data_IF_297836623943
#
_entry.id   IF_297836623943
#
_cell.length_a   1.000
_cell.length_b   1.000
_cell.length_c   1.000
_cell.angle_alpha   90.00
_cell.angle_beta   90.00
_cell.angle_gamma   90.00
#
_symmetry.space_group_name_H-M   'P 1'
#
loop_
_entity.id
_entity.type
_entity.pdbx_description
1 polymer ?
#
# COMPACT_ATOMS: atom_id res chain seq x y z
N UNK A 1 -22.10 25.96 12.74
CA UNK A 1 -21.14 24.92 13.48
C UNK A 1 -21.13 23.42 12.57
N UNK A 2 -20.58 22.94 13.21
CA UNK A 2 -20.75 21.52 12.74
C UNK A 2 -21.72 20.46 13.54
N UNK A 3 -22.63 20.11 12.93
CA UNK A 3 -23.83 19.33 14.01
C UNK A 3 -24.26 17.10 13.87
N UNK A 4 -23.25 16.93 14.66
CA UNK A 4 -23.48 15.73 14.00
C UNK A 4 -24.75 14.79 13.72
N UNK A 5 -25.81 15.35 14.59
CA UNK A 5 -27.39 14.77 13.91
C UNK A 5 -27.14 14.98 12.42
N UNK A 6 -26.82 16.50 12.27
CA UNK A 6 -26.75 16.17 10.77
C UNK A 6 -26.11 15.88 9.40
N UNK A 7 -24.75 15.35 10.30
CA UNK A 7 -24.14 14.91 9.86
C UNK A 7 -24.80 12.92 9.86
N UNK A 8 -25.15 12.54 10.52
CA UNK A 8 -25.52 11.15 10.50
C UNK A 8 -26.96 10.75 10.16
N UNK A 9 -27.11 12.41 10.04
CA UNK A 9 -28.82 11.96 9.11
C UNK A 9 -28.84 11.97 7.93
N UNK A 10 -28.36 12.87 7.11
CA UNK A 10 -27.51 13.39 5.94
C UNK A 10 -26.30 12.32 5.32
N UNK A 11 -25.38 11.64 6.25
CA UNK A 11 -25.03 10.32 5.51
C UNK A 11 -23.75 10.87 4.75
N UNK A 12 -23.03 12.58 5.55
CA UNK A 12 -22.23 13.39 5.22
C UNK A 12 -21.18 12.49 5.16
N UNK A 13 -20.37 11.56 4.82
CA UNK A 13 -19.40 10.26 4.95
C UNK A 13 -19.54 9.62 3.67
N UNK A 14 -18.67 8.90 3.40
CA UNK A 14 -18.40 7.82 2.08
C UNK A 14 -16.97 7.13 2.42
N UNK A 15 -17.21 6.03 1.63
CA UNK A 15 -15.75 5.32 2.16
C UNK A 15 -14.79 5.24 1.02
N UNK A 16 -13.23 5.16 1.23
CA UNK A 16 -12.43 4.80 0.17
C UNK A 16 -12.11 3.21 0.79
N UNK A 17 -11.68 2.05 -0.22
CA UNK A 17 -11.07 1.05 -0.19
C UNK A 17 -9.86 1.43 -0.33
N UNK A 18 -9.31 0.55 0.22
CA UNK A 18 -7.52 0.27 0.44
C UNK A 18 -7.45 -1.51 -0.08
N UNK A 19 -6.88 -1.64 -0.92
CA UNK A 19 -6.56 -3.44 -1.49
C UNK A 19 -5.70 -3.81 0.04
N UNK A 20 -5.53 -5.04 0.27
CA UNK A 20 -5.04 -5.92 1.01
C UNK A 20 -4.35 -6.78 -0.30
N UNK A 21 -3.37 -7.09 -0.42
CA UNK A 21 -2.94 -7.94 -1.30
C UNK A 21 -2.06 -9.21 -0.33
N UNK A 22 -2.05 -10.77 -1.39
CA UNK A 22 -1.52 -12.15 -1.11
C UNK A 22 -0.03 -11.41 -1.65
N UNK A 23 1.05 -11.22 -1.30
CA UNK A 23 2.31 -11.02 -1.48
C UNK A 23 2.41 -11.80 -2.26
N UNK A 24 2.51 -13.23 -1.90
CA UNK A 24 3.00 -14.57 -2.39
C UNK A 24 2.61 -14.59 -4.26
N UNK A 25 1.47 -14.11 -4.40
CA UNK A 25 0.64 -14.70 -5.61
C UNK A 25 0.28 -13.29 -6.44
N UNK A 26 0.37 -12.18 -5.31
CA UNK A 26 -0.15 -10.79 -6.24
C UNK A 26 -1.53 -10.45 -5.97
N UNK A 27 -2.15 -11.55 -5.68
CA UNK A 27 -3.73 -11.15 -5.91
C UNK A 27 -3.94 -10.41 -5.03
N UNK A 28 -5.39 -9.73 -4.75
CA UNK A 28 -6.09 -8.81 -3.67
C UNK A 28 -6.68 -9.84 -3.18
N UNK A 29 -6.35 -9.92 -2.08
CA UNK A 29 -6.97 -10.68 -0.49
C UNK A 29 -8.57 -10.08 -0.17
N UNK A 30 -8.32 -8.67 -0.05
CA UNK A 30 -9.83 -7.56 0.62
C UNK A 30 -9.42 -6.51 -0.05
N UNK A 31 -9.96 -5.43 0.72
CA UNK A 31 -10.13 -3.92 1.10
C UNK A 31 -10.55 -4.00 1.83
N UNK A 32 -10.03 -2.78 2.77
CA UNK A 32 -10.83 -2.59 4.13
C UNK A 32 -11.17 -0.90 3.55
N UNK A 33 -12.66 -1.19 4.51
CA UNK A 33 -13.06 0.27 4.16
C UNK A 33 -12.89 1.07 5.27
N UNK A 34 -12.89 2.63 4.85
CA UNK A 34 -11.99 3.76 5.39
C UNK A 34 -12.92 4.89 5.15
N UNK A 35 -13.46 4.76 6.17
CA UNK A 35 -14.46 6.39 6.21
C UNK A 35 -13.74 7.21 5.95
N UNK A 36 -14.66 8.49 5.22
CA UNK A 36 -13.73 9.70 4.56
C UNK A 36 -15.27 10.77 5.21
N UNK A 37 -15.14 11.85 5.17
CA UNK A 37 -15.68 13.22 4.98
C UNK A 37 -15.42 14.27 4.95
N UNK A 38 -16.19 14.88 3.87
CA UNK A 38 -15.41 16.26 3.66
C UNK A 38 -15.35 17.68 4.63
N UNK A 39 -15.47 16.95 5.95
CA UNK A 39 -15.75 18.41 7.01
C UNK A 39 -14.32 17.43 7.74
N UNK A 40 -13.96 16.43 7.69
CA UNK A 40 -12.70 15.89 8.40
C UNK A 40 -11.46 15.09 7.75
N UNK A 41 -10.68 15.88 8.00
CA UNK A 41 -8.83 15.64 7.18
C UNK A 41 -9.03 13.91 7.80
N UNK A 42 -9.44 12.99 8.12
CA UNK A 42 -9.04 11.77 9.10
C UNK A 42 -10.42 11.60 9.93
N UNK A 43 -10.86 10.18 9.86
CA UNK A 43 -12.39 10.36 10.70
C UNK A 43 -12.29 10.15 12.05
N UNK A 44 -10.88 9.88 12.61
CA UNK A 44 -10.73 10.39 14.22
C UNK A 44 -11.73 10.58 15.41
N UNK A 45 -11.69 12.31 14.85
CA UNK A 45 -12.19 13.11 15.06
C UNK A 45 -14.07 13.13 15.29
N UNK A 46 -13.97 12.53 14.05
CA UNK A 46 -15.67 12.44 14.28
C UNK A 46 -16.59 11.35 14.83
N UNK A 47 -15.38 10.21 15.13
CA UNK A 47 -15.62 9.19 15.94
C UNK A 47 -15.62 9.21 17.50
N UNK A 48 -14.41 10.24 17.62
CA UNK A 48 -14.37 10.71 19.18
C UNK A 48 -15.29 11.86 19.73
N UNK A 49 -15.96 12.46 18.57
CA UNK A 49 -17.49 13.47 18.95
C UNK A 49 -18.61 12.37 19.22
N UNK A 50 -18.58 11.24 18.03
CA UNK A 50 -19.74 10.47 18.34
C UNK A 50 -19.86 9.43 19.52
N UNK A 51 -18.33 9.39 19.96
CA UNK A 51 -18.50 8.96 21.37
C UNK A 51 -18.78 9.59 22.42
N UNK A 52 -18.45 10.95 22.43
CA UNK A 52 -18.60 12.02 23.40
C UNK A 52 -19.97 12.29 23.50
N UNK A 53 -20.77 11.89 22.21
CA UNK A 53 -22.22 12.33 22.00
C UNK A 53 -22.56 11.11 22.15
N UNK A 54 -22.62 10.26 22.41
CA UNK A 54 -22.83 8.84 22.98
C UNK A 54 -23.60 8.29 21.54
N UNK A 55 -23.10 8.94 20.41
CA UNK A 55 -24.10 8.35 19.17
C UNK A 55 -22.93 7.41 18.22
N UNK A 56 -21.80 6.86 19.13
CA UNK A 56 -20.88 6.27 18.55
C UNK A 56 -21.50 4.58 17.77
N UNK A 57 -22.24 3.87 18.85
CA UNK A 57 -23.24 2.91 17.98
C UNK A 57 -23.70 3.42 16.47
N UNK A 58 -24.46 4.38 16.69
CA UNK A 58 -25.03 4.99 14.89
C UNK A 58 -24.53 5.32 14.59
N UNK A 59 -23.14 6.08 14.62
CA UNK A 59 -22.17 6.25 13.91
C UNK A 59 -21.67 5.08 12.77
N UNK A 60 -21.20 4.11 13.87
CA UNK A 60 -20.26 2.63 13.21
C UNK A 60 -21.24 1.82 12.60
N UNK A 61 -22.18 1.88 12.73
CA UNK A 61 -23.18 0.75 12.41
C UNK A 61 -23.88 1.36 11.04
N UNK A 62 -23.89 2.89 10.92
CA UNK A 62 -24.38 3.47 9.79
C UNK A 62 -22.97 3.46 8.71
N UNK A 63 -21.70 3.18 9.61
CA UNK A 63 -20.38 3.25 8.39
C UNK A 63 -20.48 1.87 7.99
N UNK A 64 -20.72 1.03 8.84
CA UNK A 64 -20.43 -0.50 8.47
C UNK A 64 -21.40 -1.10 7.24
N UNK A 65 -23.08 -0.84 7.46
CA UNK A 65 -23.57 -0.39 6.42
C UNK A 65 -23.76 -0.08 5.18
N UNK A 66 -23.33 1.17 5.34
CA UNK A 66 -23.35 2.12 4.22
C UNK A 66 -21.74 1.62 3.19
N UNK A 67 -20.49 1.32 4.08
CA UNK A 67 -19.66 0.84 3.40
C UNK A 67 -19.86 -0.65 2.58
N UNK A 68 -20.71 -1.81 3.28
CA UNK A 68 -20.50 -3.04 2.70
C UNK A 68 -22.14 -2.90 1.51
N UNK A 69 -22.55 -1.65 1.64
CA UNK A 69 -23.60 -1.66 0.37
C UNK A 69 -22.79 -0.96 -0.69
N UNK A 70 -21.97 -0.05 -0.24
CA UNK A 70 -21.30 0.61 -1.67
C UNK A 70 -20.23 -0.30 -2.43
N UNK A 71 -19.97 -1.60 -1.65
CA UNK A 71 -19.04 -2.55 -1.92
C UNK A 71 -19.64 -3.66 -2.51
N UNK A 72 -21.00 -3.61 -2.51
CA UNK A 72 -22.48 -4.52 -3.06
C UNK A 72 -22.78 -4.32 -4.44
N UNK A 73 -23.03 -2.72 -4.42
CA UNK A 73 -23.37 -1.93 -5.59
C UNK A 73 -22.67 -2.26 -6.69
N UNK A 74 -20.83 -1.80 -6.26
CA UNK A 74 -20.01 -1.65 -6.85
C UNK A 74 -19.63 -3.08 -8.36
N UNK A 75 -20.69 -4.43 -7.22
CA UNK A 75 -20.37 -5.81 -7.94
C UNK A 75 -19.25 -6.49 -8.19
N UNK A 76 -17.97 -5.99 -7.04
CA UNK A 76 -16.99 -6.51 -6.90
C UNK A 76 -16.76 -7.63 -6.24
N UNK A 77 -18.32 -8.91 -6.27
CA UNK A 77 -18.03 -9.87 -5.23
C UNK A 77 -17.07 -10.95 -5.98
N UNK A 78 -15.89 -10.96 -6.35
CA UNK A 78 -15.21 -12.80 -6.11
C UNK A 78 -15.67 -13.06 -5.14
N UNK A 79 -16.06 -14.36 -5.56
CA UNK A 79 -15.93 -15.59 -3.80
C UNK A 79 -14.77 -15.94 -3.12
N UNK A 80 -13.99 -15.11 -3.32
CA UNK A 80 -12.34 -14.77 -2.73
C UNK A 80 -12.11 -13.73 -1.99
N UNK A 81 -12.70 -12.51 -2.25
CA UNK A 81 -12.26 -11.24 -1.50
C UNK A 81 -12.84 -11.33 -0.10
N UNK A 82 -12.14 -10.77 0.54
CA UNK A 82 -12.85 -10.38 1.87
C UNK A 82 -12.76 -8.69 2.22
N UNK A 83 -13.87 -8.10 2.82
CA UNK A 83 -13.97 -6.97 2.72
C UNK A 83 -13.88 -7.10 4.60
N UNK A 84 -12.68 -5.71 5.19
CA UNK A 84 -12.71 -5.67 6.14
C UNK A 84 -13.22 -4.44 6.77
N UNK A 85 -13.32 -4.55 7.86
CA UNK A 85 -14.12 -3.32 8.44
C UNK A 85 -14.09 -2.98 9.79
N UNK A 86 -13.31 -2.14 9.97
CA UNK A 86 -13.14 -1.41 11.46
C UNK A 86 -14.32 -1.60 12.41
N UNK A 87 -14.61 -1.84 13.34
CA UNK A 87 -15.67 -2.15 14.88
C UNK A 87 -15.21 -1.12 16.23
N UNK A 88 -15.70 -0.62 16.83
CA UNK A 88 -15.29 -0.01 18.14
C UNK A 88 -15.94 -1.05 18.95
N UNK A 89 -15.04 -1.67 19.84
CA UNK A 89 -15.53 -2.70 21.55
C UNK A 89 -16.79 -2.16 21.42
N UNK A 90 -17.13 -1.09 21.92
CA UNK A 90 -18.12 -0.54 22.99
C UNK A 90 -19.46 -1.15 21.39
N UNK A 91 -19.07 -1.08 20.08
CA UNK A 91 -20.43 -1.10 19.28
C UNK A 91 -20.63 -2.33 19.50
N UNK A 92 -19.53 -3.17 19.47
CA UNK A 92 -20.17 -4.80 19.48
C UNK A 92 -20.42 -5.53 20.94
N UNK A 93 -20.03 -4.57 21.84
CA UNK A 93 -21.07 -4.62 23.37
C UNK A 93 -22.51 -4.36 23.62
N UNK A 94 -23.10 -3.48 22.30
CA UNK A 94 -24.24 -2.85 22.26
C UNK A 94 -25.23 -4.27 22.15
N UNK A 95 -25.99 -4.30 22.78
CA UNK A 95 -27.50 -5.06 22.94
C UNK A 95 -27.86 -5.86 21.45
N UNK A 96 -28.07 -4.50 20.66
CA UNK A 96 -28.37 -4.53 19.25
C UNK A 96 -27.31 -5.15 18.02
N UNK A 97 -26.17 -5.06 18.66
CA UNK A 97 -24.85 -5.29 17.39
C UNK A 97 -25.32 -6.90 16.87
N UNK A 98 -25.58 -7.77 17.32
CA UNK A 98 -25.96 -9.45 16.72
C UNK A 98 -27.21 -9.25 16.08
N UNK A 99 -27.97 -8.52 16.32
CA UNK A 99 -29.74 -7.98 15.47
C UNK A 99 -29.12 -7.65 14.38
N UNK A 100 -28.13 -6.48 14.15
CA UNK A 100 -26.96 -5.41 13.10
C UNK A 100 -26.78 -6.75 11.94
N UNK A 101 -26.17 -7.55 12.43
CA UNK A 101 -25.30 -7.81 12.04
C UNK A 101 -25.89 -9.15 11.32
N UNK A 102 -26.71 -9.74 11.88
CA UNK A 102 -27.63 -10.96 11.26
C UNK A 102 -28.59 -10.46 10.38
N UNK A 103 -28.99 -8.94 10.57
CA UNK A 103 -29.90 -8.85 9.35
C UNK A 103 -29.17 -8.03 8.33
N UNK A 104 -28.12 -7.86 8.04
CA UNK A 104 -26.68 -7.38 7.19
C UNK A 104 -26.71 -8.90 6.22
N UNK A 105 -26.61 -9.90 7.37
CA UNK A 105 -25.98 -11.12 6.77
C UNK A 105 -27.29 -12.09 5.90
N UNK A 106 -28.95 -11.35 6.01
CA UNK A 106 -29.92 -11.82 5.58
C UNK A 106 -29.75 -11.20 4.13
N UNK A 107 -29.64 -10.00 4.13
CA UNK A 107 -29.67 -8.65 3.30
C UNK A 107 -28.43 -9.06 1.95
N UNK A 108 -27.37 -9.51 2.65
CA UNK A 108 -26.07 -9.70 1.66
C UNK A 108 -25.23 -10.82 1.93
N UNK A 109 -26.34 -12.18 1.54
CA UNK A 109 -25.67 -13.34 1.62
C UNK A 109 -24.17 -13.51 1.16
N UNK A 110 -24.11 -13.26 0.19
CA UNK A 110 -22.73 -13.48 -0.39
C UNK A 110 -21.66 -13.17 0.29
N UNK A 111 -21.98 -12.41 1.53
CA UNK A 111 -20.71 -11.57 2.02
C UNK A 111 -20.37 -12.46 3.64
N UNK A 112 -21.37 -13.93 3.56
CA UNK A 112 -20.95 -14.48 4.70
C UNK A 112 -19.45 -15.41 4.53
N UNK A 113 -18.80 -15.50 5.28
CA UNK A 113 -17.56 -15.48 5.50
C UNK A 113 -16.59 -14.75 4.61
N UNK A 114 -17.24 -13.48 3.56
CA UNK A 114 -16.06 -12.43 3.08
C UNK A 114 -16.20 -11.35 4.20
N UNK A 115 -17.04 -10.94 5.23
CA UNK A 115 -16.87 -10.46 6.44
C UNK A 115 -15.80 -10.33 7.14
N UNK A 116 -14.37 -9.67 7.33
CA UNK A 116 -13.44 -9.46 8.13
C UNK A 116 -14.04 -8.59 9.08
N UNK A 117 -14.24 -8.50 10.31
CA UNK A 117 -14.25 -7.30 11.69
C UNK A 117 -13.37 -7.00 12.48
N UNK A 118 -12.43 -5.56 12.16
CA UNK A 118 -11.42 -5.22 12.60
C UNK A 118 -11.81 -4.85 14.18
N UNK A 119 -11.32 -5.39 14.71
CA UNK A 119 -11.44 -4.50 16.12
C UNK A 119 -10.02 -3.76 16.29
N UNK A 120 -10.89 -2.59 16.82
CA UNK A 120 -9.94 -1.27 17.08
C UNK A 120 -9.22 -1.40 18.58
N UNK A 121 -7.86 -0.73 18.78
CA UNK A 121 -7.46 -0.76 20.13
C UNK A 121 -7.89 0.20 20.68
N UNK A 122 -8.21 1.07 20.26
CA UNK A 122 -8.67 2.22 20.92
C UNK A 122 -9.62 2.45 22.57
N UNK A 123 -10.39 1.78 22.17
CA UNK A 123 -11.51 1.77 23.26
C UNK A 123 -10.69 0.69 24.91
N UNK A 124 -11.17 0.99 25.64
CA UNK A 124 -10.62 0.70 27.10
C UNK A 124 -11.63 -0.63 27.18
N UNK A 125 -11.66 -1.88 26.86
CA UNK A 125 -12.57 -3.14 26.88
C UNK A 125 -12.90 -3.32 28.73
N UNK A 126 -14.36 -3.17 29.50
CA UNK A 126 -14.48 -3.35 30.13
C UNK A 126 -15.10 -4.55 30.99
N UNK A 127 -15.60 -5.35 29.92
CA UNK A 127 -16.48 -6.59 29.85
C UNK A 127 -15.91 -7.08 28.66
N UNK A 128 -14.50 -7.96 28.88
CA UNK A 128 -13.89 -8.99 28.46
C UNK A 128 -14.64 -10.18 28.13
N UNK A 129 -15.21 -10.74 29.04
CA UNK A 129 -16.19 -11.86 28.86
C UNK A 129 -17.33 -11.91 28.02
N UNK A 130 -17.63 -11.04 28.36
CA UNK A 130 -19.05 -10.00 27.03
C UNK A 130 -18.33 -10.61 25.60
N UNK A 131 -17.32 -9.60 25.29
CA UNK A 131 -16.72 -9.30 24.25
C UNK A 131 -16.38 -10.59 23.78
N UNK A 132 -15.88 -11.63 24.29
CA UNK A 132 -15.66 -13.09 23.93
C UNK A 132 -16.83 -13.67 23.33
N UNK A 133 -17.68 -13.45 24.61
CA UNK A 133 -19.22 -14.03 23.96
C UNK A 133 -19.64 -14.03 22.79
N UNK A 134 -19.51 -12.24 22.61
CA UNK A 134 -20.04 -11.53 21.18
C UNK A 134 -19.31 -11.72 19.93
N UNK A 135 -17.82 -12.18 20.07
CA UNK A 135 -16.76 -12.50 18.93
C UNK A 135 -16.86 -13.86 19.09
N UNK A 136 -17.58 -14.90 19.87
CA UNK A 136 -18.25 -16.36 19.49
C UNK A 136 -18.78 -16.21 18.77
N UNK A 137 -19.85 -15.58 18.88
CA UNK A 137 -21.32 -15.32 18.82
C UNK A 137 -21.18 -15.02 16.65
N UNK A 138 -20.23 -14.30 16.88
CA UNK A 138 -20.36 -13.74 15.35
C UNK A 138 -19.31 -14.72 14.43
N UNK A 139 -18.44 -15.56 15.13
CA UNK A 139 -17.66 -15.93 14.26
C UNK A 139 -18.78 -17.32 13.90
N UNK A 140 -19.47 -18.18 14.73
CA UNK A 140 -20.48 -18.39 14.11
C UNK A 140 -21.44 -18.23 13.03
N UNK A 141 -21.90 -17.16 12.40
CA UNK A 141 -22.24 -16.90 11.91
C UNK A 141 -21.42 -16.75 10.25
N UNK A 142 -20.10 -16.99 10.77
CA UNK A 142 -19.50 -16.90 9.53
C UNK A 142 -18.67 -15.51 9.36
N UNK A 143 -18.82 -14.66 10.55
CA UNK A 143 -17.63 -13.18 10.53
C UNK A 143 -16.48 -13.91 10.75
N UNK A 144 -15.61 -13.32 9.84
CA UNK A 144 -14.14 -13.33 10.23
C UNK A 144 -13.63 -12.32 11.37
N UNK A 145 -12.78 -12.52 11.88
CA UNK A 145 -12.37 -11.42 13.23
C UNK A 145 -10.63 -11.05 13.57
N UNK A 146 -10.50 -9.42 12.98
CA UNK A 146 -8.93 -8.91 12.73
C UNK A 146 -8.88 -8.80 14.22
N UNK A 147 -7.78 -8.77 14.55
CA UNK A 147 -7.29 -7.18 15.79
C UNK A 147 -6.55 -6.60 14.58
N UNK A 148 -6.32 -5.17 14.94
CA UNK A 148 -6.39 -3.51 14.41
C UNK A 148 -5.18 -3.33 15.19
N UNK A 149 -4.34 -2.46 14.58
CA UNK A 149 -3.27 -1.79 15.09
C UNK A 149 -2.19 -2.04 16.29
N UNK A 150 -2.18 -3.64 16.35
CA UNK A 150 -1.11 -4.45 17.18
C UNK A 150 -0.03 -3.59 17.28
N UNK A 151 0.51 -3.45 18.40
CA UNK A 151 1.75 -2.75 18.63
C UNK A 151 1.96 -1.87 19.67
N UNK A 152 0.46 -0.76 19.18
CA UNK A 152 0.55 0.69 19.89
C UNK A 152 -0.69 0.54 21.16
N UNK A 153 -0.53 -0.37 21.68
CA UNK A 153 -0.96 -0.26 23.43
C UNK A 153 -0.93 -1.67 24.37
N UNK A 154 -1.46 -1.53 25.59
CA UNK A 154 -1.13 -2.23 26.43
C UNK A 154 -1.18 -3.68 26.65
N UNK A 155 -2.73 -3.84 25.99
CA UNK A 155 -3.13 -5.55 26.62
C UNK A 155 -3.19 -6.20 25.28
N UNK A 156 -2.59 -6.13 24.12
CA UNK A 156 -2.59 -6.86 22.64
C UNK A 156 -2.01 -8.29 22.57
N UNK A 157 -1.27 -8.65 23.96
CA UNK A 157 -0.58 -10.40 24.09
C UNK A 157 -2.00 -11.02 24.34
N UNK A 158 -3.08 -10.26 25.58
CA UNK A 158 -4.46 -11.05 26.04
C UNK A 158 -4.96 -10.91 25.10
N UNK A 159 -5.84 -10.02 23.80
CA UNK A 159 -6.13 -10.16 23.09
C UNK A 159 -6.27 -11.01 22.29
N UNK A 160 -4.94 -11.66 21.17
CA UNK A 160 -4.74 -12.12 20.85
C UNK A 160 -5.43 -13.64 21.22
N UNK A 161 -4.68 -14.35 22.65
CA UNK A 161 -5.22 -15.12 23.44
C UNK A 161 -6.38 -15.60 23.27
N UNK A 162 -7.03 -14.41 23.85
CA UNK A 162 -8.58 -14.58 24.28
C UNK A 162 -9.49 -14.45 23.23
N UNK A 163 -9.11 -13.71 22.15
CA UNK A 163 -10.02 -13.59 21.05
C UNK A 163 -10.21 -14.49 20.09
N UNK A 164 -8.47 -15.02 20.12
CA UNK A 164 -8.08 -16.65 18.47
C UNK A 164 -8.66 -15.46 17.82
N UNK A 165 -8.44 -14.52 17.09
CA UNK A 165 -8.52 -13.47 15.85
C UNK A 165 -8.03 -14.59 14.88
N UNK A 166 -8.63 -14.27 13.39
CA UNK A 166 -8.48 -15.05 12.38
C UNK A 166 -6.84 -14.45 11.49
N UNK A 167 -6.82 -12.65 11.90
CA UNK A 167 -6.21 -11.85 11.44
C UNK A 167 -5.32 -11.23 12.48
N UNK A 168 -4.19 -10.92 12.22
CA UNK A 168 -4.02 -9.84 13.18
C UNK A 168 -3.05 -8.23 11.81
N UNK A 169 -3.49 -6.80 12.02
CA UNK A 169 -2.76 -6.27 11.52
C UNK A 169 -1.84 -5.73 12.18
N UNK A 170 -0.17 -5.91 11.81
CA UNK A 170 0.56 -5.03 12.62
C UNK A 170 1.03 -3.70 11.75
N UNK A 171 0.79 -2.62 13.07
CA UNK A 171 0.89 -1.16 12.26
C UNK A 171 1.69 -1.16 12.14
N UNK A 172 1.72 0.18 10.75
CA UNK A 172 3.34 1.02 10.10
C UNK A 172 3.84 1.00 11.31
N UNK A 173 4.31 0.91 12.40
CA UNK A 173 5.40 0.99 12.99
C UNK A 173 6.50 -0.52 12.70
N UNK A 174 5.97 -1.48 12.38
CA UNK A 174 6.43 -2.57 12.39
C UNK A 174 6.94 -2.35 10.91
N UNK A 175 6.33 -1.35 9.95
CA UNK A 175 6.86 -1.95 8.74
C UNK A 175 8.06 -0.92 8.38
N UNK A 176 7.67 0.59 9.24
CA UNK A 176 8.44 1.34 8.70
C UNK A 176 10.39 1.07 9.71
N UNK A 177 11.19 1.38 8.88
CA UNK A 177 12.62 0.94 9.41
C UNK A 177 12.73 -0.80 10.05
N UNK A 178 12.09 -1.16 9.27
CA UNK A 178 11.88 -2.77 9.72
C UNK A 178 13.46 -3.48 8.55
N UNK A 179 13.93 -3.11 7.63
CA UNK A 179 15.34 -3.67 7.19
C UNK A 179 16.27 -3.12 8.02
N UNK A 180 16.32 -2.01 8.91
CA UNK A 180 17.30 -1.23 9.28
C UNK A 180 17.14 -2.09 11.25
N UNK A 181 16.30 -2.43 11.75
CA UNK A 181 16.28 -2.91 12.90
C UNK A 181 15.83 -4.25 13.35
N UNK A 182 17.04 -4.62 13.49
CA UNK A 182 17.31 -6.26 13.73
C UNK A 182 16.13 -6.51 14.87
N UNK A 183 16.07 -5.79 15.67
CA UNK A 183 14.99 -6.00 16.70
C UNK A 183 13.60 -6.03 16.51
N UNK A 184 13.16 -5.00 15.70
CA UNK A 184 11.94 -5.23 15.06
C UNK A 184 12.12 -6.31 13.84
N UNK A 185 12.61 -6.97 13.04
CA UNK A 185 12.79 -7.65 12.55
C UNK A 185 12.43 -9.22 13.36
N UNK A 186 13.45 -9.18 14.58
CA UNK A 186 13.05 -10.79 15.08
C UNK A 186 11.98 -10.53 16.05
N UNK A 187 11.11 -9.19 16.56
CA UNK A 187 9.83 -9.54 16.86
C UNK A 187 9.27 -9.82 16.06
N UNK A 188 9.21 -8.86 14.93
CA UNK A 188 8.23 -9.72 13.90
C UNK A 188 7.90 -10.80 13.47
N UNK A 189 9.42 -11.82 13.51
CA UNK A 189 9.34 -13.43 13.58
C UNK A 189 8.82 -13.85 14.03
N UNK A 190 8.60 -13.34 15.58
CA UNK A 190 8.25 -14.00 16.89
C UNK A 190 6.75 -14.11 16.74
N UNK A 191 6.25 -13.17 15.98
CA UNK A 191 4.51 -12.82 15.96
C UNK A 191 4.55 -13.62 15.07
N UNK A 192 5.31 -13.80 13.89
CA UNK A 192 4.66 -14.31 13.05
C UNK A 192 4.47 -16.03 12.84
N UNK A 193 5.22 -16.15 13.70
CA UNK A 193 5.59 -17.76 14.69
C UNK A 193 4.72 -17.84 15.05
N UNK A 194 4.14 -17.25 16.43
CA UNK A 194 2.87 -17.40 16.75
C UNK A 194 1.90 -17.42 16.55
N UNK A 195 1.72 -16.54 14.86
CA UNK A 195 0.05 -16.78 14.14
C UNK A 195 0.37 -18.18 13.26
N UNK A 196 1.16 -18.80 12.66
CA UNK A 196 1.22 -20.00 12.31
C UNK A 196 1.00 -21.03 13.04
N UNK A 197 1.51 -21.01 14.45
CA UNK A 197 1.04 -21.96 15.28
C UNK A 197 0.07 -21.94 15.58
N UNK A 198 -1.17 -21.06 15.26
CA UNK A 198 -2.79 -20.50 16.09
C UNK A 198 -3.22 -20.75 14.84
N UNK A 199 -3.19 -20.76 13.56
CA UNK A 199 -4.34 -20.77 12.62
C UNK A 199 -4.67 -19.34 12.36
N UNK A 200 -3.35 -18.10 12.77
CA UNK A 200 -4.09 -16.58 12.60
C UNK A 200 -2.97 -16.26 11.27
N UNK A 201 -3.54 -15.25 10.74
CA UNK A 201 -2.70 -14.61 9.30
C UNK A 201 -1.79 -13.64 10.25
N UNK A 202 -1.06 -13.18 9.50
CA UNK A 202 -0.42 -11.69 9.77
C UNK A 202 -0.48 -10.74 8.44
N UNK A 203 -1.34 -9.52 8.26
CA UNK A 203 -1.01 -8.38 8.20
C UNK A 203 -0.13 -7.41 8.60
N UNK A 204 0.96 -7.49 7.50
CA UNK A 204 1.60 -5.65 7.73
C UNK A 204 1.14 -4.55 7.13
N UNK A 205 1.02 -3.55 7.64
CA UNK A 205 0.62 -2.40 7.39
C UNK A 205 2.10 -1.02 6.56
N UNK A 206 1.18 -0.46 5.84
CA UNK A 206 2.35 0.72 5.48
C UNK A 206 3.27 -0.06 5.05
N UNK A 207 3.74 -0.53 4.07
CA UNK A 207 4.30 -1.37 3.02
C UNK A 207 4.58 -0.09 2.22
N UNK A 208 5.65 0.60 2.01
CA UNK A 208 5.73 1.59 0.91
C UNK A 208 6.87 1.12 -0.38
N UNK A 209 7.54 0.79 0.09
CA UNK A 209 9.14 -0.15 -0.51
C UNK A 209 8.93 -1.50 -0.74
N UNK A 210 9.76 -1.67 -2.25
CA UNK A 210 9.64 -3.33 -2.46
C UNK A 210 10.27 -4.23 -2.00
N UNK A 211 11.53 -3.17 -1.40
CA UNK A 211 12.40 -4.12 -0.18
C UNK A 211 12.22 -4.94 1.15
N UNK A 212 11.01 -3.59 1.54
CA UNK A 212 10.11 -4.02 2.42
C UNK A 212 9.20 -5.13 2.28
N UNK A 213 8.87 -5.26 0.81
CA UNK A 213 7.50 -6.59 0.73
C UNK A 213 8.08 -7.76 0.39
N UNK A 214 9.44 -7.58 -0.15
CA UNK A 214 10.53 -8.64 -0.44
C UNK A 214 10.97 -9.16 1.09
N UNK A 215 10.98 -8.09 2.07
CA UNK A 215 11.71 -9.07 3.20
C UNK A 215 10.65 -9.14 4.21
N UNK A 216 9.56 -8.77 4.04
CA UNK A 216 7.94 -9.22 4.78
C UNK A 216 8.03 -10.83 4.14
N UNK A 217 7.46 -11.06 2.51
CA UNK A 217 7.62 -12.14 2.60
C UNK A 217 8.56 -13.33 2.55
N UNK A 218 9.81 -12.99 2.67
CA UNK A 218 11.30 -13.25 3.45
C UNK A 218 10.85 -14.03 4.72
N UNK A 219 10.08 -13.57 5.70
CA UNK A 219 9.71 -13.81 6.94
C UNK A 219 8.36 -15.12 7.12
N UNK A 220 7.79 -15.28 5.90
CA UNK A 220 6.55 -16.23 5.81
C UNK A 220 5.56 -15.34 5.99
N UNK A 221 5.37 -14.03 5.89
CA UNK A 221 4.14 -13.58 6.20
C UNK A 221 3.24 -13.22 4.72
N UNK A 222 2.34 -13.82 4.76
CA UNK A 222 1.57 -13.33 3.49
C UNK A 222 0.53 -12.14 3.03
N UNK A 223 0.32 -11.78 4.05
CA UNK A 223 -0.62 -10.36 3.53
C UNK A 223 -0.03 -9.14 3.83
N UNK A 224 0.12 -8.30 2.86
CA UNK A 224 0.32 -6.86 3.34
C UNK A 224 -0.62 -5.54 2.78
N UNK A 225 -0.24 -4.74 3.27
CA UNK A 225 -1.02 -3.14 2.56
C UNK A 225 -0.60 -2.13 2.90
N UNK A 226 -1.06 -1.25 2.41
CA UNK A 226 0.35 -0.02 2.30
C UNK A 226 0.18 0.69 0.59
N UNK A 227 1.07 1.77 0.69
CA UNK A 227 1.07 2.84 -0.60
C UNK A 227 1.50 1.91 -1.73
N UNK A 228 3.01 1.57 -1.15
CA UNK A 228 3.48 0.51 -2.41
C UNK A 228 2.68 -0.33 -2.94
N UNK A 229 1.76 -1.05 -2.44
CA UNK A 229 0.92 -1.49 -3.01
C UNK A 229 -0.35 -1.40 -3.58
N UNK A 230 -1.14 -0.51 -2.86
CA UNK A 230 -2.05 0.11 -3.46
C UNK A 230 -3.18 1.61 -2.31
N UNK A 231 -3.04 2.25 -2.99
CA UNK A 231 -3.48 3.72 -2.11
C UNK A 231 -5.22 3.60 -2.34
N UNK A 232 -5.90 3.80 -0.76
CA UNK A 232 -6.92 4.35 -0.41
C UNK A 232 -7.80 4.90 -1.06
N UNK A 233 -8.73 4.28 -2.04
CA UNK A 233 -9.40 5.25 -3.51
C UNK A 233 -11.19 4.57 -2.87
N UNK A 234 -11.89 5.12 -4.07
CA UNK A 234 -13.25 4.81 -4.58
C UNK A 234 -13.03 3.25 -4.88
N UNK A 235 -14.25 2.96 -4.49
CA UNK A 235 -14.46 1.58 -5.36
C UNK A 235 -14.37 1.46 -6.90
N UNK A 236 -15.02 1.80 -7.87
CA UNK A 236 -15.53 2.29 -8.82
C UNK A 236 -13.85 2.20 -9.17
N UNK A 237 -13.03 3.18 -9.18
CA UNK A 237 -11.79 3.06 -9.24
C UNK A 237 -10.76 1.78 -9.23
N UNK A 238 -10.84 1.13 -7.92
CA UNK A 238 -10.65 -0.07 -8.00
C UNK A 238 -11.12 -1.00 -8.56
N UNK A 239 -12.47 -1.01 -8.82
CA UNK A 239 -13.31 -2.06 -10.17
C UNK A 239 -12.56 -2.12 -11.44
N UNK A 240 -12.72 -0.70 -11.98
CA UNK A 240 -11.65 -0.43 -13.21
C UNK A 240 -10.34 -1.26 -13.37
N UNK A 241 -9.47 -1.38 -12.61
CA UNK A 241 -8.51 -1.83 -12.12
C UNK A 241 -8.39 -3.21 -12.15
N UNK A 242 -9.27 -3.31 -11.47
CA UNK A 242 -9.52 -5.50 -11.48
C UNK A 242 -10.06 -5.91 -12.59
N UNK A 243 -11.07 -5.24 -13.18
CA UNK A 243 -11.57 -5.76 -14.34
C UNK A 243 -10.64 -5.90 -15.78
N UNK A 244 -10.43 -4.61 -16.02
CA UNK A 244 -8.99 -4.54 -16.70
C UNK A 244 -7.99 -5.71 -16.40
N UNK A 245 -7.84 -5.90 -15.56
CA UNK A 245 -6.95 -7.22 -14.66
C UNK A 245 -7.25 -8.52 -15.80
N UNK A 246 -8.92 -8.65 -15.66
CA UNK A 246 -9.10 -10.20 -15.84
C UNK A 246 -9.81 -10.08 -17.45
N UNK A 247 -9.90 -8.83 -17.87
CA UNK A 247 -10.33 -8.71 -19.72
C UNK A 247 -9.45 -8.35 -20.42
N UNK A 248 -7.80 -8.55 -20.39
CA UNK A 248 -6.85 -8.78 -21.33
C UNK A 248 -6.13 -9.30 -21.09
N UNK A 249 -5.45 -9.82 -22.46
CA UNK A 249 -4.20 -11.02 -22.75
C UNK A 249 -3.41 -10.42 -21.75
N UNK A 250 -2.74 -11.85 -21.62
CA UNK A 250 -1.27 -11.93 -20.46
C UNK A 250 -0.79 -10.35 -20.11
N UNK A 251 -1.65 -9.96 -18.45
CA UNK A 251 -0.68 -8.95 -18.33
C UNK A 251 0.70 -9.33 -18.34
N UNK A 252 1.73 -8.73 -19.52
CA UNK A 252 3.42 -8.34 -19.44
C UNK A 252 3.19 -8.52 -18.26
N UNK A 253 3.72 -9.54 -17.22
CA UNK A 253 4.28 -9.43 -15.71
C UNK A 253 5.55 -7.93 -16.08
N UNK A 254 4.96 -6.86 -15.62
CA UNK A 254 5.31 -5.57 -16.25
C UNK A 254 7.07 -6.50 -16.19
N UNK A 255 7.69 -5.69 -17.37
CA UNK A 255 8.68 -6.45 -17.97
C UNK A 255 9.76 -5.72 -17.49
N UNK A 256 9.13 -4.72 -16.69
CA UNK A 256 9.97 -3.41 -15.72
C UNK A 256 9.85 -3.40 -14.79
N UNK A 257 10.56 -3.95 -13.66
CA UNK A 257 10.56 -3.93 -12.05
C UNK A 257 10.11 -2.52 -11.50
N UNK A 258 10.39 -1.82 -11.89
CA UNK A 258 10.06 -0.20 -11.24
C UNK A 258 8.98 0.60 -12.36
N UNK A 259 8.60 2.00 -11.10
CA UNK A 259 7.11 2.55 -12.31
C UNK A 259 8.26 3.59 -13.07
N UNK A 260 7.63 3.87 -13.55
CA UNK A 260 8.58 5.28 -14.77
C UNK A 260 7.90 6.35 -14.67
N UNK A 261 8.88 7.82 -14.30
CA UNK A 261 7.88 8.82 -14.08
C UNK A 261 8.17 10.29 -15.62
N UNK A 262 7.47 10.69 -16.21
CA UNK A 262 8.30 12.19 -17.17
C UNK A 262 8.86 12.69 -16.72
N UNK A 263 10.02 12.92 -17.15
CA UNK A 263 10.99 14.13 -16.44
C UNK A 263 11.58 14.91 -17.18
N UNK A 264 10.54 15.77 -17.78
CA UNK A 264 10.42 17.04 -19.35
C UNK A 264 11.89 17.28 -19.23
N UNK A 265 12.66 16.81 -20.47
CA UNK A 265 13.96 16.80 -20.73
C UNK A 265 14.76 17.66 -19.68
N UNK A 266 14.93 17.25 -18.49
CA UNK A 266 15.69 17.69 -17.70
C UNK A 266 17.01 17.69 -17.63
N UNK A 267 18.10 18.54 -17.87
CA UNK A 267 19.58 18.51 -18.21
C UNK A 267 20.41 18.57 -16.70
N UNK A 268 21.14 17.65 -17.80
CA UNK A 268 22.05 16.15 -17.24
C UNK A 268 23.39 16.35 -18.13
N UNK A 269 24.67 15.21 -16.81
CA UNK A 269 25.65 15.17 -17.48
C UNK A 269 25.86 13.56 -17.36
N UNK A 270 26.18 13.35 -18.62
CA UNK A 270 26.48 11.68 -18.47
C UNK A 270 28.20 11.59 -18.54
N UNK A 271 28.87 10.95 -17.60
CA UNK A 271 30.43 10.66 -17.36
C UNK A 271 30.45 9.45 -17.70
N UNK A 272 31.44 9.08 -18.31
CA UNK A 272 31.50 7.58 -19.10
C UNK A 272 32.61 7.57 -18.07
N UNK A 273 32.70 6.00 -17.27
CA UNK A 273 33.45 5.24 -16.60
C UNK A 273 34.02 4.37 -16.88
N UNK A 274 33.74 3.54 -18.05
CA UNK A 274 34.20 2.28 -18.80
C UNK A 274 33.57 2.10 -19.44
N UNK A 275 33.90 1.37 -20.80
CA UNK A 275 33.41 0.71 -22.24
C UNK A 275 33.83 -0.67 -22.22
N UNK A 276 34.32 -1.05 -21.33
CA UNK A 276 34.50 -2.74 -21.41
C UNK A 276 35.01 -3.19 -22.76
N UNK A 277 35.89 -2.27 -23.32
CA UNK A 277 36.90 -2.94 -24.64
C UNK A 277 38.04 -1.59 -24.78
N UNK A 278 39.31 -1.95 -25.07
CA UNK A 278 40.20 -1.06 -25.46
C UNK A 278 40.49 -0.13 -26.67
N UNK A 279 39.44 -0.18 -27.60
CA UNK A 279 39.02 0.97 -28.62
C UNK A 279 38.18 2.18 -28.47
N UNK A 280 37.92 2.18 -26.83
CA UNK A 280 37.11 3.56 -26.41
C UNK A 280 37.70 4.35 -25.64
N UNK A 281 38.87 4.08 -25.23
CA UNK A 281 39.81 4.28 -23.64
C UNK A 281 39.50 6.00 -23.60
N UNK A 282 39.90 6.51 -24.96
CA UNK A 282 40.01 7.73 -25.27
C UNK A 282 38.37 8.87 -24.58
N UNK A 283 37.67 8.01 -24.69
CA UNK A 283 36.36 8.42 -23.69
C UNK A 283 36.12 8.69 -22.57
N UNK A 284 37.04 7.94 -21.91
CA UNK A 284 37.13 7.51 -20.36
C UNK A 284 37.06 8.30 -19.59
N UNK A 285 36.80 8.77 -18.56
CA UNK A 285 36.49 10.23 -17.92
C UNK A 285 35.97 11.54 -18.78
N UNK A 286 35.41 11.36 -19.71
CA UNK A 286 34.54 12.45 -20.57
C UNK A 286 33.56 12.82 -20.12
N UNK A 287 32.82 13.74 -19.90
CA UNK A 287 30.95 14.33 -19.56
C UNK A 287 30.84 14.81 -20.69
N UNK A 288 29.14 14.06 -20.92
CA UNK A 288 29.15 15.01 -22.38
C UNK A 288 27.64 15.37 -21.26
N UNK A 289 27.25 16.43 -22.28
CA UNK A 289 25.49 17.07 -21.64
C UNK A 289 24.17 16.36 -22.53
N UNK A 290 23.30 16.42 -22.48
CA UNK A 290 22.00 15.45 -22.51
C UNK A 290 20.72 15.62 -21.56
N UNK A 291 19.70 15.41 -22.02
CA UNK A 291 18.40 15.06 -21.10
C UNK A 291 17.86 14.22 -20.71
N UNK A 292 17.24 14.12 -19.50
CA UNK A 292 16.63 12.67 -19.00
C UNK A 292 15.56 13.46 -18.91
N UNK A 293 14.25 11.99 -20.19
CA UNK A 293 13.15 12.07 -20.61
C UNK A 293 12.27 11.99 -20.01
N UNK A 294 12.96 10.30 -18.96
CA UNK A 294 12.35 9.65 -17.98
C UNK A 294 13.13 9.09 -16.88
N UNK A 295 12.51 8.79 -15.38
CA UNK A 295 13.40 8.12 -14.63
C UNK A 295 12.59 7.17 -13.58
N UNK A 296 13.05 6.21 -13.02
CA UNK A 296 12.20 5.20 -12.41
C UNK A 296 13.60 5.12 -11.29
N UNK A 297 13.47 4.33 -10.39
CA UNK A 297 14.41 3.44 -9.21
C UNK A 297 15.41 2.64 -9.59
N UNK A 298 14.79 2.02 -11.51
CA UNK A 298 15.58 0.92 -11.75
C UNK A 298 16.38 1.84 -12.78
N UNK A 299 16.15 2.90 -13.47
CA UNK A 299 16.77 3.37 -14.58
C UNK A 299 15.99 4.48 -15.29
N UNK A 300 16.99 5.18 -16.13
CA UNK A 300 16.55 6.37 -16.74
C UNK A 300 16.84 6.10 -18.24
N UNK A 301 15.62 6.82 -19.10
CA UNK A 301 15.79 7.15 -20.56
C UNK A 301 16.68 8.40 -20.23
N UNK A 302 17.51 8.42 -21.66
CA UNK A 302 18.95 9.96 -21.49
C UNK A 302 18.75 10.18 -23.15
N UNK A 303 18.52 11.72 -23.69
CA UNK A 303 19.04 11.83 -24.92
C UNK A 303 20.32 12.87 -25.19
N UNK A 304 20.73 12.36 -26.12
CA UNK A 304 22.57 12.84 -26.21
C UNK A 304 22.69 13.58 -27.64
N UNK A 305 23.84 14.09 -27.96
CA UNK A 305 24.29 14.47 -29.42
C UNK A 305 25.59 13.77 -29.74
N UNK A 306 25.60 12.40 -29.09
CA UNK A 306 26.06 11.87 -29.47
C UNK A 306 26.30 9.87 -29.77
N UNK A 307 26.64 9.67 -30.76
CA UNK A 307 26.30 7.96 -31.21
C UNK A 307 27.01 7.60 -30.39
N UNK A 308 26.92 6.50 -29.23
CA UNK A 308 27.48 5.66 -28.48
C UNK A 308 27.49 4.24 -29.00
N UNK A 309 28.32 3.03 -29.25
CA UNK A 309 27.56 1.67 -29.45
C UNK A 309 27.32 0.95 -28.14
N UNK A 310 26.13 0.51 -28.33
CA UNK A 310 25.45 -0.34 -27.42
C UNK A 310 25.49 -1.53 -27.32
N UNK A 311 26.45 -1.97 -28.07
CA UNK A 311 27.16 -3.42 -28.15
C UNK A 311 27.81 -3.77 -27.03
N UNK A 312 28.32 -3.29 -25.64
CA UNK A 312 29.12 -3.08 -25.06
C UNK A 312 28.65 -2.82 -23.33
N UNK A 313 28.86 -3.11 -22.71
CA UNK A 313 28.62 -2.90 -21.46
C UNK A 313 29.46 -1.64 -21.06
N UNK A 314 28.67 -0.23 -21.52
CA UNK A 314 29.50 0.93 -21.19
C UNK A 314 28.93 1.72 -19.67
N UNK A 315 29.16 1.63 -19.00
CA UNK A 315 29.33 2.03 -17.19
C UNK A 315 29.48 3.10 -17.53
N UNK A 316 28.78 3.80 -16.76
CA UNK A 316 27.98 5.87 -16.91
C UNK A 316 28.05 6.08 -15.28
N UNK A 317 27.89 7.42 -15.45
CA UNK A 317 27.23 8.25 -14.05
C UNK A 317 26.93 9.31 -14.45
N UNK A 318 25.56 9.23 -14.06
CA UNK A 318 24.31 10.15 -14.73
C UNK A 318 24.45 11.29 -13.61
N UNK A 319 24.40 12.49 -14.26
CA UNK A 319 24.50 13.36 -12.99
C UNK A 319 23.12 14.66 -13.32
N UNK A 320 22.95 15.34 -12.58
CA UNK A 320 21.53 15.96 -13.18
C UNK A 320 21.31 17.10 -11.48
N UNK A 321 20.30 18.24 -11.68
CA UNK A 321 20.29 19.13 -10.85
C UNK A 321 18.46 19.07 -10.65
N UNK A 322 17.96 19.20 -9.79
CA UNK A 322 16.62 19.23 -9.87
C UNK A 322 16.46 19.92 -8.38
N UNK A 323 15.43 20.83 -8.41
CA UNK A 323 14.49 21.65 -7.00
C UNK A 323 15.94 21.91 -5.83
N UNK A 324 16.94 22.49 -6.55
CA UNK A 324 18.41 22.49 -5.43
C UNK A 324 19.24 21.34 -5.15
N UNK A 325 18.56 20.18 -5.71
CA UNK A 325 19.14 19.06 -4.91
C UNK A 325 19.91 18.54 -6.38
N UNK A 326 20.98 18.27 -5.94
CA UNK A 326 22.17 16.96 -6.86
C UNK A 326 21.84 16.01 -6.74
N UNK A 327 21.56 14.98 -7.60
CA UNK A 327 21.60 13.72 -8.41
C UNK A 327 23.11 13.48 -8.78
N UNK A 328 23.43 12.21 -8.25
CA UNK A 328 24.72 11.41 -9.29
C UNK A 328 24.36 10.32 -8.91
N UNK A 329 24.64 9.09 -10.37
CA UNK A 329 23.75 7.99 -10.32
C UNK A 329 24.46 7.44 -11.22
N UNK A 330 25.25 5.77 -10.74
CA UNK A 330 25.98 4.93 -11.24
C UNK A 330 24.52 4.17 -12.17
N UNK A 331 25.10 3.59 -13.70
CA UNK A 331 24.61 3.18 -14.52
C UNK A 331 25.17 2.54 -15.43
N UNK A 332 24.23 1.42 -16.54
CA UNK A 332 25.01 0.84 -17.20
C UNK A 332 23.99 0.94 -18.78
N UNK A 333 24.61 1.17 -19.83
CA UNK A 333 24.01 1.97 -21.00
C UNK A 333 23.74 0.26 -21.56
N UNK A 334 22.37 -0.14 -21.56
CA UNK A 334 21.30 -1.58 -21.74
C UNK A 334 20.68 -1.36 -23.27
N UNK A 335 20.64 -0.05 -23.77
CA UNK A 335 19.80 0.07 -24.96
C UNK A 335 20.04 1.29 -25.29
N UNK A 336 19.87 1.03 -26.83
CA UNK A 336 19.71 2.33 -27.83
C UNK A 336 18.23 2.27 -28.89
N UNK A 337 18.10 3.56 -28.90
CA UNK A 337 16.76 3.94 -29.59
C UNK A 337 16.80 4.88 -30.71
N UNK A 338 16.71 4.36 -31.80
CA UNK A 338 16.96 4.96 -33.31
C UNK A 338 15.69 5.81 -33.42
N UNK A 339 15.47 6.85 -32.95
CA UNK A 339 14.90 8.16 -33.88
C UNK A 339 14.47 8.98 -32.58
N UNK A 340 14.76 10.25 -32.95
CA UNK A 340 14.17 11.77 -32.93
C UNK A 340 14.79 12.83 -33.05
N UNK A 341 14.33 13.62 -34.28
CA UNK A 341 15.48 14.44 -34.83
C UNK A 341 16.92 14.53 -35.27
N UNK A 342 17.09 15.58 -36.47
CA UNK A 342 18.61 14.73 -37.01
C UNK A 342 19.49 14.76 -36.31
N UNK A 343 19.46 15.11 -34.76
CA UNK A 343 21.31 15.61 -33.86
C UNK A 343 20.72 14.59 -32.42
N UNK A 344 19.65 13.97 -32.18
CA UNK A 344 19.32 13.36 -30.96
C UNK A 344 19.18 12.15 -30.93
N UNK A 345 20.17 11.61 -30.08
CA UNK A 345 20.05 10.09 -29.82
C UNK A 345 19.50 9.37 -28.10
N UNK A 346 18.80 8.78 -27.93
CA UNK A 346 18.13 8.54 -27.07
C UNK A 346 18.65 7.09 -26.55
N UNK A 347 18.88 7.03 -25.02
CA UNK A 347 19.86 5.98 -24.69
C UNK A 347 19.11 5.27 -23.14
N UNK A 348 18.92 4.17 -23.04
CA UNK A 348 18.21 3.50 -21.96
C UNK A 348 19.44 3.24 -20.85
N UNK A 349 19.30 3.68 -19.55
CA UNK A 349 20.66 3.44 -18.29
C UNK A 349 19.82 2.58 -17.71
N UNK A 350 20.38 1.63 -17.54
CA UNK A 350 19.94 0.67 -16.21
C UNK A 350 20.75 1.13 -15.10
N UNK A 351 20.32 1.64 -13.86
CA UNK A 351 20.65 2.32 -12.85
C UNK A 351 21.47 0.83 -12.33
N UNK A 352 23.17 1.02 -11.28
CA UNK A 352 23.43 -0.29 -10.33
C UNK A 352 23.08 -0.37 -9.09
N UNK A 353 23.27 -1.15 -8.39
CA UNK A 353 22.71 -1.12 -6.73
C UNK A 353 23.02 0.61 -6.16
N UNK A 354 21.82 0.89 -6.05
CA UNK A 354 21.58 1.82 -5.44
C UNK A 354 22.16 1.83 -3.95
N UNK A 355 22.20 3.00 -2.89
CA UNK A 355 22.22 2.26 -1.57
C UNK A 355 21.19 3.01 -1.12
N UNK A 356 20.67 2.77 0.28
CA UNK A 356 19.60 2.93 1.10
C UNK A 356 19.35 4.56 0.57
N UNK A 357 20.08 5.66 1.13
CA UNK A 357 19.72 6.73 0.71
C UNK A 357 19.89 7.14 -0.71
N UNK A 358 20.60 6.74 -0.99
CA UNK A 358 20.62 7.28 -2.80
C UNK A 358 18.95 6.75 -3.49
N UNK A 359 18.72 5.86 -3.10
CA UNK A 359 17.02 5.40 -3.91
C UNK A 359 15.85 5.69 -2.70
N UNK A 360 16.31 6.37 -1.09
CA UNK A 360 15.23 7.40 -0.82
C UNK A 360 15.17 8.68 -1.87
N UNK A 361 16.14 9.25 -1.85
CA UNK A 361 16.04 10.16 -2.61
C UNK A 361 15.32 10.21 -3.86
N UNK A 362 15.91 9.53 -4.48
CA UNK A 362 15.45 9.23 -6.19
C UNK A 362 14.03 8.79 -5.82
N UNK A 363 13.38 8.24 -4.97
CA UNK A 363 12.23 8.19 -4.50
C UNK A 363 11.44 8.96 -4.61
N UNK A 364 11.63 10.03 -3.81
CA UNK A 364 11.15 11.17 -3.15
C UNK A 364 11.16 12.43 -4.14
N UNK A 365 12.37 12.51 -5.65
CA UNK A 365 12.14 12.72 -6.98
C UNK A 365 11.11 12.41 -7.50
N UNK A 366 10.69 10.96 -7.59
CA UNK A 366 9.99 10.43 -8.40
C UNK A 366 8.65 11.07 -8.34
N UNK A 367 8.31 10.98 -7.00
CA UNK A 367 6.56 11.19 -6.34
C UNK A 367 6.92 12.76 -6.39
N UNK A 368 7.96 13.77 -6.49
CA UNK A 368 7.85 14.95 -6.81
C UNK A 368 6.95 15.03 -8.59
N UNK A 369 7.74 14.39 -9.13
CA UNK A 369 7.47 14.64 -10.56
C UNK A 369 5.81 14.25 -10.67
N UNK A 370 5.56 13.38 -10.10
CA UNK A 370 4.11 12.32 -10.17
C UNK A 370 2.88 13.73 -9.75
N UNK A 371 3.62 14.36 -8.73
CA UNK A 371 2.46 15.43 -8.60
C UNK A 371 2.52 16.60 -9.01
N UNK A 372 3.21 16.63 -9.82
CA UNK A 372 3.73 17.68 -11.14
C UNK A 372 3.13 17.75 -12.22
N UNK A 373 2.48 16.29 -12.46
CA UNK A 373 1.88 15.73 -13.27
C UNK A 373 0.25 15.91 -13.26
N UNK A 374 0.34 16.17 -12.59
CA UNK A 374 -1.45 16.23 -11.75
C UNK A 374 -2.01 17.57 -12.02
N UNK A 375 -1.04 18.81 -12.06
CA UNK A 375 -1.19 20.05 -11.75
C UNK A 375 -1.24 20.58 -13.41
#
# INVERSE_FOLDING_TARGET
MFSLKTFLKEERFYHYFQPIYNLVDGSIKGYEVLLRADEFSNPEPIFELAQKKKQLFELDTRSIYKGIKTYHEAGLTPKEVKLFINVFPSTLLNPKFLSFVKDIMNEHVELRQHLVMEIIESEVITNYTQLIGVIKKLKNVGVTIAIDDFGKGHHDMMRIIELEPHYIKLDRYFAHDLLASKKKQRLVKLIQKFCAENHCDLIIEGLEMDAEIAYVKSLGITYGQGFGLGMPQPIAKLKQTYEKSLGLQEYPMNKRKFRREKFYNQECTLRFLDFGTKKLNSLVNKAIQGYVEDISLGGSKVTLMLDLPVQNKVTVELSFEYNEEYYKIKGVIVRKEAHSSESMIGYGIQFLSLDGYELSRLNQLINTLELASLT
#
